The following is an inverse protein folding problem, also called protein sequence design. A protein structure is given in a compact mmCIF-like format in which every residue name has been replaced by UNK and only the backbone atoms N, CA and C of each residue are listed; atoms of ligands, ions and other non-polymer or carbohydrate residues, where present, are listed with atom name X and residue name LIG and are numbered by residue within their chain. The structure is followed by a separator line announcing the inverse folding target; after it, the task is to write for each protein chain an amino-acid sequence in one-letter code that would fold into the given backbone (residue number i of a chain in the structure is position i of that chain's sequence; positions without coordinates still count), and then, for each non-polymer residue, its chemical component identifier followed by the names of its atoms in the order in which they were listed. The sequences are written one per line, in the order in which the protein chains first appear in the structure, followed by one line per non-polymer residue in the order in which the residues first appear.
data_IF_469483102080
#
_entry.id   IF_469483102080
#
_cell.length_a   1.000
_cell.length_b   1.000
_cell.length_c   1.000
_cell.angle_alpha   90.00
_cell.angle_beta   90.00
_cell.angle_gamma   90.00
#
_symmetry.space_group_name_H-M   'P 1'
#
loop_
_entity.id
_entity.type
_entity.pdbx_description
1 polymer ?
#
# COMPACT_ATOMS: atom_id res chain seq x y z
N UNK A 1 -4.16 -13.21 14.80
CA UNK A 1 -2.77 -13.31 14.44
C UNK A 1 -3.05 -12.92 12.55
N UNK A 2 -2.02 -12.01 12.14
CA UNK A 2 -1.97 -11.48 11.12
C UNK A 2 -2.18 -12.89 9.89
N UNK A 3 -2.90 -12.63 8.98
CA UNK A 3 -3.06 -13.33 7.57
C UNK A 3 -1.94 -13.55 6.91
N UNK A 4 -1.61 -14.46 6.02
CA UNK A 4 -0.66 -14.34 4.90
C UNK A 4 -0.20 -13.03 4.01
N UNK A 5 -1.28 -12.77 3.64
CA UNK A 5 -1.21 -11.67 2.79
C UNK A 5 -0.79 -10.47 3.86
N UNK A 6 -1.18 -10.09 4.98
CA UNK A 6 -0.77 -9.32 6.30
C UNK A 6 0.68 -9.10 6.01
N UNK A 7 0.96 -10.70 6.36
CA UNK A 7 2.20 -10.81 6.57
C UNK A 7 3.19 -10.39 5.59
N UNK A 8 3.23 -10.98 3.85
CA UNK A 8 3.73 -10.47 2.63
C UNK A 8 3.52 -8.68 2.45
N UNK A 9 2.45 -8.21 2.60
CA UNK A 9 2.37 -6.61 2.33
C UNK A 9 3.11 -6.26 3.54
N UNK A 10 3.43 -6.75 5.03
CA UNK A 10 4.17 -5.62 5.81
C UNK A 10 5.90 -5.93 5.38
N UNK A 11 6.15 -7.23 4.88
CA UNK A 11 7.21 -7.46 4.78
C UNK A 11 7.72 -6.81 3.48
N UNK A 12 6.65 -6.78 2.18
CA UNK A 12 7.23 -5.62 1.55
C UNK A 12 7.58 -3.94 1.84
N UNK A 13 7.19 -3.74 3.07
CA UNK A 13 7.46 -2.52 3.55
C UNK A 13 9.14 -2.51 4.40
N UNK A 14 8.99 -3.63 4.98
CA UNK A 14 10.89 -3.96 4.92
C UNK A 14 11.35 -4.35 3.72
N UNK A 15 11.30 -4.45 3.31
CA UNK A 15 12.08 -4.71 2.00
C UNK A 15 12.38 -3.34 1.55
N UNK A 16 11.68 -2.49 1.34
CA UNK A 16 11.78 -1.05 0.90
C UNK A 16 12.42 -0.42 1.71
N UNK A 17 12.53 -0.25 3.45
CA UNK A 17 13.40 0.30 4.15
C UNK A 17 14.78 -0.38 3.89
N UNK A 18 14.46 -1.63 3.80
CA UNK A 18 16.06 -2.09 3.56
C UNK A 18 16.96 -1.73 2.38
N UNK A 19 16.49 -1.57 1.49
CA UNK A 19 16.67 -0.87 0.06
C UNK A 19 16.94 0.14 0.35
N UNK A 20 16.38 1.33 0.66
CA UNK A 20 15.78 2.41 0.86
C UNK A 20 16.89 3.22 2.33
N UNK A 21 17.25 2.21 2.86
CA UNK A 21 18.22 2.69 4.19
C UNK A 21 17.48 3.63 4.77
N UNK A 22 16.15 3.77 4.59
CA UNK A 22 15.82 4.77 5.57
C UNK A 22 13.61 4.57 5.84
N UNK A 23 13.05 5.33 6.45
CA UNK A 23 11.81 4.93 6.19
C UNK A 23 10.85 4.96 7.83
N UNK A 24 9.58 5.41 8.19
CA UNK A 24 8.92 5.72 8.91
C UNK A 24 8.08 4.63 9.59
N UNK A 25 8.62 2.99 9.55
CA UNK A 25 8.56 2.02 9.85
C UNK A 25 6.91 1.66 10.53
N UNK A 26 6.88 2.18 11.92
CA UNK A 26 6.14 2.47 12.73
C UNK A 26 4.81 3.15 11.99
N UNK A 27 5.20 4.04 11.35
CA UNK A 27 3.75 4.81 10.43
C UNK A 27 3.11 4.27 9.67
N UNK A 28 4.56 3.39 8.87
CA UNK A 28 3.69 2.85 7.59
C UNK A 28 2.95 1.66 8.15
N UNK A 29 3.57 0.79 9.13
CA UNK A 29 3.01 -0.97 9.46
C UNK A 29 1.85 -0.84 10.56
N UNK A 30 1.39 0.46 10.40
CA UNK A 30 0.12 0.89 11.38
C UNK A 30 -0.66 1.06 10.77
N UNK A 31 -0.77 1.14 9.46
CA UNK A 31 -1.70 0.90 8.27
C UNK A 31 -2.09 0.00 7.10
N UNK A 32 -1.46 -0.85 7.76
CA UNK A 32 -1.33 -1.78 6.12
C UNK A 32 -2.67 -2.72 6.25
N UNK A 33 -3.13 -3.10 6.94
CA UNK A 33 -4.90 -3.67 6.78
C UNK A 33 -5.52 -2.71 7.00
N UNK A 34 -5.81 -1.62 7.09
CA UNK A 34 -6.92 -0.66 6.67
C UNK A 34 -6.23 -0.78 5.23
N UNK A 35 -5.14 0.07 4.67
CA UNK A 35 -5.24 0.14 3.67
C UNK A 35 -5.79 -1.13 2.68
N UNK A 36 -5.45 -2.39 2.91
CA UNK A 36 -5.50 -3.37 2.44
C UNK A 36 -7.27 -3.61 2.29
N UNK A 37 -7.96 -3.65 3.06
CA UNK A 37 -9.68 -3.83 3.55
C UNK A 37 -10.09 -2.26 2.31
N UNK A 38 -9.52 -1.49 2.47
CA UNK A 38 -10.17 -0.61 1.56
C UNK A 38 -9.98 -0.75 0.02
N UNK A 39 -8.89 -1.29 -0.31
CA UNK A 39 -8.07 -1.51 -1.94
C UNK A 39 -8.58 -2.92 -2.21
N UNK A 40 -9.01 -3.99 -0.92
CA UNK A 40 -9.70 -5.53 -1.19
C UNK A 40 -10.95 -5.16 -1.71
N UNK A 41 -11.77 -4.52 -0.87
CA UNK A 41 -13.37 -4.63 -0.60
C UNK A 41 -14.51 -3.14 -0.73
N UNK A 42 -13.42 -2.40 -0.72
CA UNK A 42 -14.51 -0.79 -0.78
C UNK A 42 -14.07 -0.26 -1.92
N UNK A 43 -12.79 0.48 -2.08
CA UNK A 43 -12.52 1.45 -3.26
C UNK A 43 -12.86 0.79 -4.67
N UNK A 44 -13.06 1.50 -5.32
CA UNK A 44 -13.38 1.45 -6.78
C UNK A 44 -12.46 2.12 -7.51
N UNK A 45 -11.42 1.16 -8.49
CA UNK A 45 -10.38 1.59 -9.24
C UNK A 45 -10.21 0.71 -10.63
N UNK A 46 -9.33 1.53 -11.08
CA UNK A 46 -8.26 0.28 -12.29
C UNK A 46 -7.37 0.79 -12.54
N UNK A 47 -6.43 -0.23 -11.61
CA UNK A 47 -4.88 -0.41 -11.79
C UNK A 47 -4.06 0.07 -13.15
N UNK A 48 -4.77 -0.24 -14.22
CA UNK A 48 -4.45 -0.21 -15.64
C UNK A 48 -5.13 1.36 -16.52
N UNK A 49 -5.83 1.71 -15.76
CA UNK A 49 -6.69 2.94 -15.58
C UNK A 49 -6.15 4.30 -14.90
N UNK A 50 -5.15 4.62 -14.20
CA UNK A 50 -5.58 5.40 -13.15
C UNK A 50 -5.90 6.96 -13.54
N UNK A 51 -6.28 7.59 -14.60
CA UNK A 51 -7.29 8.45 -14.40
C UNK A 51 -8.38 8.65 -14.86
N UNK A 52 -8.80 7.06 -14.54
CA UNK A 52 -10.47 7.02 -14.92
C UNK A 52 -10.98 8.09 -13.71
N UNK A 53 -12.22 8.58 -14.46
CA UNK A 53 -12.59 9.82 -13.69
C UNK A 53 -14.03 9.82 -12.87
N UNK A 54 -14.33 8.07 -12.82
CA UNK A 54 -15.00 7.80 -11.89
C UNK A 54 -14.62 6.75 -10.49
N UNK A 55 -13.07 6.84 -11.05
CA UNK A 55 -12.76 6.24 -9.63
C UNK A 55 -12.84 6.81 -8.10
N UNK A 56 -13.33 6.03 -6.85
CA UNK A 56 -12.54 6.30 -5.88
C UNK A 56 -11.26 7.21 -5.57
N UNK A 57 -11.30 7.83 -4.82
CA UNK A 57 -9.91 9.02 -4.68
C UNK A 57 -9.66 8.45 -2.32
N UNK A 58 -8.56 7.63 -2.91
CA UNK A 58 -7.41 7.43 -1.93
C UNK A 58 -6.44 8.61 -1.38
N UNK A 59 -6.24 9.24 -0.44
CA UNK A 59 -5.30 10.30 -0.03
C UNK A 59 -5.04 10.23 1.28
N UNK A 60 -3.67 9.32 1.40
CA UNK A 60 -3.33 9.41 2.55
C UNK A 60 -2.42 10.76 2.86
N UNK A 61 -2.99 11.05 4.10
CA UNK A 61 -2.81 12.39 4.66
C UNK A 61 -1.56 12.06 5.69
N UNK A 62 -1.69 11.25 6.37
CA UNK A 62 0.12 10.90 6.83
C UNK A 62 0.76 10.26 6.22
N UNK A 63 1.19 11.18 5.78
CA UNK A 63 2.11 10.95 3.91
C UNK A 63 3.48 9.77 4.88
N UNK A 64 3.91 9.98 5.62
CA UNK A 64 5.39 9.07 6.07
C UNK A 64 5.02 7.78 6.25
N UNK A 65 3.94 7.58 6.20
CA UNK A 65 3.41 6.25 6.04
C UNK A 65 3.20 5.60 4.60
N UNK A 66 3.49 6.62 3.68
CA UNK A 66 4.07 6.15 2.44
C UNK A 66 4.47 4.64 1.82
N UNK A 67 5.25 4.48 2.71
CA UNK A 67 5.69 2.61 2.24
C UNK A 67 4.50 1.44 2.16
N UNK A 68 3.86 1.92 3.13
CA UNK A 68 2.65 0.78 3.09
C UNK A 68 1.56 0.97 1.94
N UNK A 69 1.21 2.84 1.74
CA UNK A 69 0.48 2.76 0.18
C UNK A 69 1.23 2.49 -0.82
N UNK A 70 2.78 2.17 -1.21
CA UNK A 70 3.54 1.86 -2.57
C UNK A 70 3.53 0.37 -2.35
N UNK A 71 3.52 -0.41 -1.15
CA UNK A 71 3.38 -1.88 -0.81
C UNK A 71 2.13 -2.21 -1.65
N UNK A 72 0.85 -1.85 -1.35
CA UNK A 72 -0.63 -1.97 -1.71
C UNK A 72 -0.81 -1.79 -3.16
N UNK A 73 -0.46 -0.74 -3.72
CA UNK A 73 0.06 0.02 -4.78
C UNK A 73 0.35 -0.88 -6.15
N UNK A 74 1.73 -1.52 -5.55
CA UNK A 74 2.20 -2.49 -6.36
C UNK A 74 1.70 -4.13 -6.31
N UNK A 75 1.09 -4.30 -5.10
CA UNK A 75 0.21 -5.67 -4.73
C UNK A 75 -0.89 -5.61 -6.01
N UNK A 76 -1.79 -4.59 -6.04
CA UNK A 76 -3.00 -4.08 -7.37
C UNK A 76 -2.36 -3.93 -8.53
N UNK A 77 -0.99 -3.59 -8.87
CA UNK A 77 -0.54 -3.72 -10.31
C UNK A 77 -0.52 -1.99 -10.79
N UNK A 78 -1.00 -1.48 -9.61
CA UNK A 78 -0.52 -0.23 -10.28
C UNK A 78 0.78 -0.06 -11.57
N UNK A 79 2.01 -0.40 -10.54
CA UNK A 79 3.46 -0.53 -11.14
C UNK A 79 4.25 -1.81 -10.68
N UNK A 80 5.13 -2.18 -11.71
CA UNK A 80 5.51 -3.31 -11.11
C UNK A 80 6.52 -2.90 -9.90
N UNK A 81 7.10 -4.01 -8.91
CA UNK A 81 8.17 -4.35 -8.11
C UNK A 81 9.51 -4.31 -8.82
N UNK A 82 9.93 -3.61 -7.80
CA UNK A 82 11.70 -4.03 -8.54
C UNK A 82 12.15 -4.93 -7.78
#
# INVERSE_FOLDING_TARGET
MLDKRSKFLRRMVLEMVEVGGRGHIGSALSLVEILRVLYDSFLQYHPEKPDWSNRDRFILSKGHGCLALYAILADKGFFERA
#
